data_IF_298784426802
#
_entry.id   IF_298784426802
#
_cell.length_a   1.000
_cell.length_b   1.000
_cell.length_c   1.000
_cell.angle_alpha   90.00
_cell.angle_beta   90.00
_cell.angle_gamma   90.00
#
_symmetry.space_group_name_H-M   'P 1'
#
loop_
_entity.id
_entity.type
_entity.pdbx_description
1 polymer ?
#
# COMPACT_ATOMS: atom_id res chain seq x y z
N UNK A 1 7.29 -25.97 3.58
CA UNK A 1 8.40 -25.21 3.28
C UNK A 1 7.82 -23.55 3.26
N UNK A 2 8.28 -22.63 4.05
CA UNK A 2 8.01 -21.72 4.11
C UNK A 2 9.45 -20.75 3.47
N UNK A 3 9.14 -20.03 2.49
CA UNK A 3 10.08 -19.40 1.75
C UNK A 3 10.40 -18.34 2.52
N UNK A 4 12.30 -17.94 2.32
CA UNK A 4 12.97 -17.08 3.05
C UNK A 4 12.53 -15.83 2.64
N UNK A 5 11.95 -14.85 3.82
CA UNK A 5 11.42 -13.21 3.54
C UNK A 5 12.86 -12.86 2.33
N UNK A 6 11.49 -12.01 1.67
CA UNK A 6 12.29 -11.73 0.38
C UNK A 6 13.20 -10.37 1.23
N UNK A 7 14.59 -10.50 0.70
CA UNK A 7 15.98 -9.33 1.12
C UNK A 7 15.65 -8.00 0.07
N UNK A 8 15.88 -6.78 0.95
CA UNK A 8 15.72 -5.80 0.05
C UNK A 8 15.86 -5.29 -1.12
N UNK A 9 17.50 -6.36 -1.04
CA UNK A 9 17.87 -6.24 -2.78
C UNK A 9 17.26 -7.58 -3.54
N UNK A 10 16.14 -8.02 -2.99
CA UNK A 10 15.65 -9.22 -3.78
C UNK A 10 14.96 -8.54 -4.94
N UNK A 11 14.93 -9.26 -6.17
CA UNK A 11 13.90 -8.73 -7.42
C UNK A 11 12.80 -8.79 -6.75
N UNK A 12 12.14 -9.85 -6.08
CA UNK A 12 10.86 -9.80 -5.60
C UNK A 12 10.43 -8.90 -4.89
N UNK A 13 11.35 -8.14 -4.01
CA UNK A 13 10.82 -7.77 -3.06
C UNK A 13 10.54 -6.41 -3.92
N UNK A 14 11.49 -5.62 -4.81
CA UNK A 14 11.41 -4.49 -5.73
C UNK A 14 10.09 -4.67 -6.42
N UNK A 15 9.64 -6.05 -7.10
CA UNK A 15 8.18 -5.95 -7.98
C UNK A 15 7.19 -6.04 -6.48
N UNK A 16 7.41 -6.40 -5.16
CA UNK A 16 6.25 -6.57 -4.61
C UNK A 16 6.15 -5.21 -4.70
N UNK A 17 7.13 -4.13 -3.62
CA UNK A 17 6.75 -2.26 -3.79
C UNK A 17 6.49 -2.01 -4.65
N UNK A 18 6.94 -2.19 -6.00
CA UNK A 18 5.97 -1.68 -7.61
C UNK A 18 4.73 -1.51 -7.33
N UNK A 19 4.32 -2.84 -6.87
CA UNK A 19 2.95 -2.90 -6.91
C UNK A 19 2.03 -2.52 -6.14
N UNK A 20 2.80 -2.67 -4.54
CA UNK A 20 1.97 -1.79 -3.33
C UNK A 20 1.80 -0.15 -4.10
N UNK A 21 2.89 0.29 -4.08
CA UNK A 21 3.44 2.09 -5.02
C UNK A 21 2.15 2.11 -6.27
N UNK A 22 2.03 1.13 -6.92
CA UNK A 22 0.99 1.61 -7.97
C UNK A 22 -0.48 1.32 -6.92
N UNK A 23 -0.61 0.26 -6.58
CA UNK A 23 -1.86 0.43 -5.75
C UNK A 23 -2.56 1.45 -4.65
N UNK A 24 -1.19 2.05 -4.35
CA UNK A 24 -1.96 3.76 -3.53
C UNK A 24 -2.12 4.40 -4.48
N UNK A 25 -1.24 4.52 -5.86
CA UNK A 25 -1.31 5.61 -6.56
C UNK A 25 -2.85 5.76 -7.31
N UNK A 26 -3.10 4.32 -7.40
CA UNK A 26 -4.53 3.89 -8.29
C UNK A 26 -5.69 4.21 -7.29
N UNK A 27 -5.47 4.35 -6.04
CA UNK A 27 -6.36 4.38 -5.29
C UNK A 27 -7.10 6.09 -5.08
N UNK A 28 -5.20 6.86 -4.95
CA UNK A 28 -5.82 7.95 -5.16
C UNK A 28 -5.86 8.57 -5.72
N UNK A 29 -5.75 8.01 -6.80
CA UNK A 29 -6.54 9.03 -8.68
C UNK A 29 -7.94 8.39 -8.13
N UNK A 30 -8.44 7.50 -8.42
CA UNK A 30 -9.98 7.33 -8.34
C UNK A 30 -10.56 8.37 -7.36
N UNK A 31 -9.90 8.08 -5.99
CA UNK A 31 -10.63 8.63 -4.85
C UNK A 31 -10.76 10.31 -5.39
N UNK A 32 -9.66 10.78 -5.79
CA UNK A 32 -9.48 12.23 -6.52
C UNK A 32 -10.52 12.42 -7.54
N UNK A 33 -10.68 11.90 -8.72
CA UNK A 33 -11.86 11.45 -9.47
C UNK A 33 -13.09 11.51 -8.68
N UNK A 34 -13.57 10.90 -7.98
CA UNK A 34 -14.53 10.93 -7.19
C UNK A 34 -15.07 12.12 -6.38
N UNK A 35 -13.87 12.92 -6.06
CA UNK A 35 -14.31 14.42 -5.27
C UNK A 35 -14.26 14.06 -3.65
N UNK A 36 -13.93 12.37 -3.45
CA UNK A 36 -13.66 12.24 -2.04
C UNK A 36 -12.44 11.84 -1.61
N UNK A 37 -12.06 12.41 -0.36
CA UNK A 37 -10.38 12.34 0.11
C UNK A 37 -10.84 11.58 1.13
N UNK A 38 -9.82 10.41 1.18
CA UNK A 38 -9.50 9.36 2.19
C UNK A 38 -8.26 9.84 2.87
N UNK A 39 -8.67 9.17 4.56
CA UNK A 39 -8.06 9.17 5.51
C UNK A 39 -7.09 8.36 4.93
N UNK A 40 -5.97 7.97 5.96
CA UNK A 40 -5.11 6.87 5.54
C UNK A 40 -5.61 5.55 5.93
N UNK A 41 -6.65 4.98 6.95
CA UNK A 41 -7.70 3.89 7.68
C UNK A 41 -8.44 3.46 6.18
N UNK A 42 -9.11 4.47 5.63
CA UNK A 42 -9.69 4.22 4.27
C UNK A 42 -8.96 3.65 3.83
N UNK A 43 -7.69 4.52 3.47
CA UNK A 43 -7.20 4.67 1.81
C UNK A 43 -6.15 2.80 2.03
N UNK A 44 -6.11 2.69 3.11
CA UNK A 44 -5.69 1.00 3.85
C UNK A 44 -6.66 -0.28 3.29
N UNK A 45 -7.43 0.29 3.60
CA UNK A 45 -8.70 -0.31 3.08
C UNK A 45 -8.82 -1.13 1.95
N UNK A 46 -9.06 0.14 0.97
CA UNK A 46 -9.14 0.04 -0.41
C UNK A 46 -7.63 -0.34 -0.86
N UNK A 47 -6.81 -0.13 -0.77
CA UNK A 47 -5.62 -0.93 -0.98
C UNK A 47 -5.11 -2.33 -1.04
N UNK A 48 -5.78 -2.82 0.65
CA UNK A 48 -5.60 -4.03 1.06
C UNK A 48 -6.40 -5.12 -0.29
N UNK A 49 -7.88 -4.56 -0.51
CA UNK A 49 -9.43 -4.58 -1.31
C UNK A 49 -8.54 -4.91 -2.63
N UNK A 50 -8.12 -3.60 -3.44
CA UNK A 50 -6.62 -3.73 -4.62
C UNK A 50 -5.72 -4.76 -4.91
N UNK A 51 -5.40 -4.99 -3.84
CA UNK A 51 -3.81 -5.90 -4.13
C UNK A 51 -4.61 -7.84 -3.49
N UNK A 52 -6.00 -7.77 -3.55
CA UNK A 52 -6.52 -9.10 -3.04
C UNK A 52 -5.94 -9.13 -1.85
N UNK A 53 -5.43 -8.79 -0.59
CA UNK A 53 -4.94 -8.73 0.56
C UNK A 53 -6.13 -9.36 1.60
N UNK A 54 -5.83 -10.50 2.13
CA UNK A 54 -6.70 -10.82 3.34
C UNK A 54 -5.90 -10.42 4.32
N UNK A 55 -6.51 -9.23 5.38
CA UNK A 55 -5.88 -9.02 6.36
C UNK A 55 -6.74 -9.86 7.22
N UNK A 56 -6.12 -10.69 8.31
CA UNK A 56 -6.61 -11.55 8.60
C UNK A 56 -5.50 -11.41 10.48
N UNK A 57 -5.24 -10.50 10.59
CA UNK A 57 -4.21 -9.97 11.97
C UNK A 57 -4.38 -8.67 11.97
N UNK A 58 -4.10 -8.01 13.17
CA UNK A 58 -4.01 -6.16 13.25
C UNK A 58 -2.68 -6.29 13.43
N UNK A 59 -1.61 -6.91 13.26
CA UNK A 59 -0.41 -6.58 12.79
C UNK A 59 -0.02 -6.66 11.33
N UNK A 60 -0.89 -7.17 10.24
CA UNK A 60 -1.09 -7.31 8.72
C UNK A 60 -1.70 -5.60 8.80
N UNK A 61 -2.85 -5.56 9.35
CA UNK A 61 -3.37 -4.23 9.16
C UNK A 61 -2.28 -2.91 8.98
N UNK A 62 -1.45 -2.46 10.55
CA UNK A 62 -0.52 -1.94 11.25
C UNK A 62 0.50 -1.92 10.07
N UNK A 63 1.28 -2.71 9.29
CA UNK A 63 2.30 -2.71 8.53
C UNK A 63 1.89 -1.91 7.41
N UNK A 64 0.47 -2.23 6.79
CA UNK A 64 0.20 -2.17 5.36
C UNK A 64 -0.31 -0.50 5.73
N UNK A 65 -1.12 0.05 6.87
CA UNK A 65 -1.34 1.36 7.31
C UNK A 65 0.48 2.32 7.36
N UNK A 66 0.95 1.47 7.77
CA UNK A 66 2.44 2.48 7.56
C UNK A 66 2.90 2.44 6.26
N UNK A 67 2.54 1.42 5.91
CA UNK A 67 3.23 1.41 4.29
C UNK A 67 2.24 2.27 3.54
N UNK A 68 1.01 2.47 3.50
CA UNK A 68 0.61 3.63 2.85
C UNK A 68 0.50 5.29 3.54
N UNK A 69 0.92 5.07 4.68
CA UNK A 69 1.22 6.34 5.81
C UNK A 69 2.93 6.96 5.07
N UNK A 70 3.93 6.06 4.43
CA UNK A 70 5.12 6.29 4.17
C UNK A 70 5.31 6.53 2.97
N UNK A 71 4.19 6.43 2.08
CA UNK A 71 4.30 6.04 0.63
C UNK A 71 3.16 7.64 0.50
N UNK A 72 2.54 8.33 0.71
CA UNK A 72 1.51 8.88 1.06
C UNK A 72 2.80 10.16 1.28
N UNK A 73 2.97 10.35 2.07
CA UNK A 73 4.25 11.08 2.79
C UNK A 73 5.41 11.58 1.12
N UNK A 74 5.48 10.97 0.86
CA UNK A 74 6.74 10.72 -0.29
C UNK A 74 6.21 11.15 -1.53
N UNK A 75 5.19 10.93 -2.08
CA UNK A 75 4.15 11.73 -2.59
C UNK A 75 3.69 12.68 -3.04
N UNK A 76 3.70 13.41 -1.93
CA UNK A 76 3.25 14.65 -0.76
C UNK A 76 4.47 15.32 -1.04
N UNK A 77 5.29 14.96 -0.92
CA UNK A 77 6.97 15.77 -0.81
C UNK A 77 7.39 16.00 -2.08
N UNK A 78 7.30 15.32 -2.53
CA UNK A 78 7.63 15.24 -4.28
C UNK A 78 7.01 16.52 -4.96
N UNK A 79 5.93 17.06 -4.94
CA UNK A 79 5.35 18.05 -5.24
C UNK A 79 5.38 19.61 -5.15
#
# INVERSE_FOLDING_TARGET
>A
MSSPAPTIQSPTWNQYRSRVIAAIADVEVLMRQRGKGLNSEGMTGEVAERLGLDIATPTAYEDLFKLVQATRRIAQEGL
#
